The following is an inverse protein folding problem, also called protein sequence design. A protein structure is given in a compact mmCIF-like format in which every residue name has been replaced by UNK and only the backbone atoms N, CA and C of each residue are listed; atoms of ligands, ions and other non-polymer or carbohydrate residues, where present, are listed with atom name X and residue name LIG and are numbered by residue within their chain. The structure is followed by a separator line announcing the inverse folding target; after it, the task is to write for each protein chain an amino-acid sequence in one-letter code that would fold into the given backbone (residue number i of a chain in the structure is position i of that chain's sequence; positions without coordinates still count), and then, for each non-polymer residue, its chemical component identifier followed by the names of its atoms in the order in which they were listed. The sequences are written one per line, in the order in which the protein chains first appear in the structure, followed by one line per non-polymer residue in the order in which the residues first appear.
data_IF_206705538360
#
_entry.id   IF_206705538360
#
_cell.length_a   1.000
_cell.length_b   1.000
_cell.length_c   1.000
_cell.angle_alpha   90.00
_cell.angle_beta   90.00
_cell.angle_gamma   90.00
#
_symmetry.space_group_name_H-M   'P 1'
#
loop_
_entity.id
_entity.type
_entity.pdbx_description
1 polymer ?
#
# COMPACT_ATOMS: atom_id res chain seq x y z
N UNK A 1 10.56 1.35 3.00
CA UNK A 1 10.98 1.04 1.84
C UNK A 1 10.24 2.82 1.26
N UNK A 2 9.36 3.54 2.15
CA UNK A 2 9.34 5.01 2.06
C UNK A 2 10.06 5.87 1.74
N UNK A 3 11.06 5.56 3.18
CA UNK A 3 12.01 6.22 3.62
C UNK A 3 12.71 6.21 2.65
N UNK A 4 13.86 5.41 2.26
CA UNK A 4 14.58 5.11 1.38
C UNK A 4 14.71 4.94 0.16
N UNK A 5 13.27 4.88 -0.71
CA UNK A 5 12.75 5.80 -1.92
C UNK A 5 12.99 7.59 -2.12
N UNK A 6 12.59 8.06 -1.01
CA UNK A 6 12.52 9.31 -0.72
C UNK A 6 13.92 9.73 -0.63
N UNK A 7 15.45 8.80 0.25
CA UNK A 7 16.15 9.62 0.24
C UNK A 7 17.09 9.00 -0.83
N UNK A 8 16.38 8.15 -1.66
CA UNK A 8 16.77 7.77 -3.18
C UNK A 8 17.14 9.17 -4.29
N UNK A 9 15.44 9.73 -4.26
CA UNK A 9 15.20 10.66 -5.16
C UNK A 9 15.68 11.54 -4.75
N UNK A 10 16.18 12.08 -3.86
CA UNK A 10 17.06 13.18 -3.00
C UNK A 10 18.42 13.29 -3.35
N UNK A 11 18.77 12.03 -3.43
CA UNK A 11 20.16 11.76 -3.72
C UNK A 11 20.73 12.48 -5.14
N UNK A 12 19.42 11.18 -6.04
CA UNK A 12 19.84 11.61 -7.80
C UNK A 12 19.34 13.13 -7.67
N UNK A 13 18.73 14.06 -7.19
CA UNK A 13 18.66 15.59 -7.44
C UNK A 13 19.64 16.09 -7.07
N UNK A 14 20.41 15.64 -5.71
CA UNK A 14 21.38 16.35 -5.43
C UNK A 14 22.64 16.22 -6.32
N UNK A 15 22.91 14.69 -7.04
CA UNK A 15 23.80 14.50 -7.90
C UNK A 15 23.83 15.85 -9.40
N UNK A 16 22.53 16.10 -9.49
CA UNK A 16 22.27 17.01 -10.92
C UNK A 16 22.10 18.03 -10.64
N UNK A 17 22.21 18.36 -9.36
CA UNK A 17 22.22 19.76 -8.65
C UNK A 17 20.74 20.55 -9.16
N UNK A 18 19.74 20.03 -9.46
CA UNK A 18 18.39 20.69 -9.27
C UNK A 18 17.42 19.79 -8.98
N UNK A 19 16.29 20.35 -8.88
CA UNK A 19 15.14 19.62 -8.69
C UNK A 19 13.75 20.02 -9.86
N UNK A 20 13.64 18.70 -10.64
CA UNK A 20 12.55 19.46 -11.24
C UNK A 20 11.25 19.19 -10.57
N UNK A 21 10.17 20.06 -10.96
CA UNK A 21 8.67 20.26 -10.33
C UNK A 21 8.10 19.13 -10.18
N UNK A 22 8.08 18.11 -11.21
CA UNK A 22 7.47 16.56 -10.68
C UNK A 22 8.63 15.70 -9.98
N UNK A 23 9.69 15.83 -9.42
CA UNK A 23 10.49 14.83 -8.55
C UNK A 23 9.95 15.89 -7.14
N UNK A 24 9.84 17.31 -7.11
CA UNK A 24 9.31 17.68 -6.01
C UNK A 24 8.08 17.42 -5.50
N UNK A 25 7.28 17.19 -6.73
CA UNK A 25 5.76 16.79 -6.49
C UNK A 25 5.58 15.56 -5.69
N UNK A 26 6.56 14.40 -6.41
CA UNK A 26 6.75 12.94 -6.29
C UNK A 26 7.20 13.14 -4.53
N UNK A 27 8.38 13.54 -4.48
CA UNK A 27 8.83 13.90 -3.17
C UNK A 27 8.28 14.27 -2.02
N UNK A 28 7.43 15.10 -2.12
CA UNK A 28 6.31 16.09 -1.26
C UNK A 28 5.08 14.75 -1.10
N UNK A 29 4.55 14.50 -2.04
CA UNK A 29 3.43 13.35 -2.10
C UNK A 29 4.08 11.95 -1.02
N UNK A 30 5.44 11.53 -1.39
CA UNK A 30 6.06 10.22 -0.64
C UNK A 30 6.53 11.21 0.92
N UNK A 31 6.53 12.17 0.87
CA UNK A 31 6.46 12.47 2.51
C UNK A 31 5.03 13.02 2.95
N UNK A 32 4.29 13.59 2.35
CA UNK A 32 2.86 13.94 2.94
C UNK A 32 2.12 11.99 3.78
N UNK A 33 2.47 10.93 2.74
CA UNK A 33 2.27 9.77 2.83
C UNK A 33 2.64 8.93 4.31
N UNK A 34 4.20 9.40 4.24
CA UNK A 34 4.76 8.80 4.92
C UNK A 34 4.42 9.41 6.63
N UNK A 35 4.48 10.92 6.94
CA UNK A 35 4.04 12.08 7.49
C UNK A 35 2.88 11.34 8.01
N UNK A 36 1.81 10.79 7.12
CA UNK A 36 0.14 10.18 7.46
C UNK A 36 0.84 9.13 8.30
N UNK A 37 1.05 8.24 7.73
CA UNK A 37 1.29 6.98 8.60
C UNK A 37 2.34 7.18 10.34
N UNK A 38 3.13 8.34 9.93
CA UNK A 38 3.39 8.62 11.09
C UNK A 38 2.43 8.93 11.92
N UNK A 39 1.86 9.95 11.92
CA UNK A 39 0.73 10.30 12.43
C UNK A 39 -0.37 9.58 13.19
N UNK A 40 -0.51 8.51 12.40
CA UNK A 40 -1.20 7.13 12.95
C UNK A 40 -1.05 6.76 13.98
N UNK A 41 0.22 6.76 14.12
CA UNK A 41 1.35 5.73 15.37
C UNK A 41 0.87 6.02 16.76
N UNK A 42 0.25 7.31 17.09
CA UNK A 42 -0.97 7.72 18.26
C UNK A 42 -1.51 6.36 18.55
N UNK A 43 -1.25 5.43 19.56
CA UNK A 43 -2.16 4.38 19.92
C UNK A 43 -3.40 5.40 21.22
N UNK A 44 -4.31 4.88 20.26
CA UNK A 44 -5.40 5.41 22.08
C UNK A 44 -5.12 4.00 22.48
N UNK A 45 -4.76 4.13 24.14
CA UNK A 45 -5.01 3.35 25.16
C UNK A 45 -6.63 2.58 25.13
N UNK A 46 -6.98 1.60 24.66
CA UNK A 46 -7.87 0.91 24.80
C UNK A 46 -8.64 -0.23 24.31
N UNK A 47 -8.51 -1.46 25.09
CA UNK A 47 -8.79 -2.60 24.39
C UNK A 47 -10.00 -3.27 23.24
N UNK A 48 -11.09 -2.11 22.90
CA UNK A 48 -11.51 -2.19 22.48
C UNK A 48 -11.08 -1.89 20.63
N UNK A 49 -10.25 -0.65 20.58
CA UNK A 49 -9.57 0.05 19.43
C UNK A 49 -8.20 -1.32 18.78
N UNK A 50 -7.75 -1.73 19.89
CA UNK A 50 -6.62 -2.61 19.23
C UNK A 50 -6.71 -4.05 18.36
N UNK A 51 -8.46 -4.37 18.18
CA UNK A 51 -9.04 -5.35 17.39
C UNK A 51 -9.20 -4.89 16.24
N UNK A 52 -9.31 -3.50 15.67
CA UNK A 52 -9.80 -2.94 14.29
C UNK A 52 -8.55 -2.52 13.24
N UNK A 53 -8.89 -3.20 12.07
CA UNK A 53 -7.79 -3.33 11.23
C UNK A 53 -8.84 -2.46 10.29
N UNK A 54 -7.76 -2.24 9.10
CA UNK A 54 -8.52 -1.69 7.83
C UNK A 54 -7.69 -2.07 6.62
N UNK A 55 -8.27 -1.97 5.52
CA UNK A 55 -7.51 -2.31 3.99
C UNK A 55 -7.04 -0.97 3.71
N UNK A 56 -5.90 -0.73 2.20
CA UNK A 56 -5.67 -0.22 2.02
C UNK A 56 -5.21 0.03 0.71
N UNK A 57 -5.53 0.92 -0.43
CA UNK A 57 -4.74 0.71 -1.49
C UNK A 57 -4.52 2.52 -2.18
N UNK A 58 -3.62 2.08 -3.05
CA UNK A 58 -3.15 3.37 -3.26
C UNK A 58 -2.73 3.69 -4.94
N UNK A 59 -2.73 4.56 -5.41
CA UNK A 59 -1.97 4.90 -6.53
C UNK A 59 -1.11 6.14 -6.69
N UNK A 60 0.07 5.50 -6.89
CA UNK A 60 1.06 7.04 -7.35
C UNK A 60 0.71 7.25 -9.06
N UNK A 61 0.48 8.29 -9.19
CA UNK A 61 0.57 8.91 -10.65
C UNK A 61 1.83 9.30 -10.78
N UNK A 62 2.52 9.32 -11.79
CA UNK A 62 4.14 10.04 -12.45
C UNK A 62 3.57 10.59 -13.86
N UNK A 63 3.85 11.29 -14.53
CA UNK A 63 4.69 11.65 -16.13
C UNK A 63 4.55 10.42 -16.78
N UNK A 64 5.13 8.90 -16.54
CA UNK A 64 5.38 8.07 -17.59
C UNK A 64 5.01 6.63 -16.45
N UNK A 65 4.81 6.80 -15.24
CA UNK A 65 4.89 5.40 -13.90
C UNK A 65 3.93 5.81 -13.23
N UNK A 66 3.05 4.51 -12.79
CA UNK A 66 2.00 3.93 -12.34
C UNK A 66 2.80 3.11 -11.11
N UNK A 67 2.79 3.71 -9.97
CA UNK A 67 2.91 2.77 -8.75
C UNK A 67 1.98 2.27 -8.36
N UNK A 68 1.54 0.83 -8.18
CA UNK A 68 0.41 0.44 -7.30
C UNK A 68 1.02 -0.02 -5.95
N UNK A 69 0.50 0.28 -4.60
CA UNK A 69 0.23 -0.68 -3.69
C UNK A 69 -0.66 -0.88 -2.59
N UNK A 70 -0.70 -2.13 -2.46
CA UNK A 70 -2.00 -2.83 -1.43
C UNK A 70 -2.03 -3.48 -0.67
N UNK A 71 -2.66 -3.11 0.95
CA UNK A 71 -2.75 -4.07 1.71
C UNK A 71 -3.98 -4.23 1.99
N UNK A 72 -4.40 -5.67 2.08
CA UNK A 72 -5.97 -6.30 1.89
C UNK A 72 -6.57 -6.97 0.87
N UNK A 73 -7.74 -6.35 1.03
CA UNK A 73 -8.76 -7.02 0.06
C UNK A 73 -9.47 -5.58 -1.17
N UNK A 74 -9.11 -4.68 -0.95
CA UNK A 74 -9.51 -3.83 -1.90
C UNK A 74 -8.46 -3.70 -3.00
N UNK A 75 -9.11 -3.44 -3.76
CA UNK A 75 -8.47 -3.09 -5.30
C UNK A 75 -8.56 -2.01 -6.09
N UNK A 76 -7.46 -2.16 -7.00
CA UNK A 76 -6.80 -0.98 -7.90
C UNK A 76 -7.05 -1.87 -9.59
N UNK A 77 -7.76 -1.03 -10.24
CA UNK A 77 -7.75 -1.19 -11.59
C UNK A 77 -7.69 0.48 -12.66
N UNK A 78 -6.99 -0.17 -13.55
CA UNK A 78 -7.07 1.18 -14.55
C UNK A 78 -7.38 0.35 -15.62
N UNK A 79 -8.62 1.39 -16.24
CA UNK A 79 -9.13 1.79 -17.75
C UNK A 79 -8.36 2.40 -18.75
N UNK A 80 -7.75 1.03 -19.87
CA UNK A 80 -6.46 1.24 -20.61
C UNK A 80 -7.39 1.03 -22.50
N UNK A 81 -7.57 1.68 -22.90
CA UNK A 81 -8.17 1.45 -24.34
C UNK A 81 -9.63 0.65 -24.11
N UNK A 82 -10.18 0.85 -23.43
CA UNK A 82 -11.25 -0.07 -22.91
C UNK A 82 -11.38 -0.66 -22.41
N UNK A 83 -10.30 -1.32 -22.04
CA UNK A 83 -10.15 -2.72 -21.35
C UNK A 83 -9.81 -2.53 -20.07
N UNK A 84 -10.12 -2.94 -18.99
CA UNK A 84 -9.66 -2.99 -17.49
C UNK A 84 -8.13 -3.78 -17.09
N UNK A 85 -7.32 -3.21 -16.96
CA UNK A 85 -6.09 -3.69 -16.08
C UNK A 85 -5.65 -3.82 -14.54
N UNK A 86 -5.55 -5.07 -13.91
CA UNK A 86 -5.49 -5.31 -12.79
C UNK A 86 -4.36 -4.22 -12.31
N UNK A 87 -4.24 -3.27 -11.29
CA UNK A 87 -2.94 -2.51 -10.85
C UNK A 87 -2.79 -3.21 -9.41
N UNK A 88 -3.42 -3.95 -8.93
CA UNK A 88 -3.16 -4.57 -8.05
C UNK A 88 -3.64 -6.04 -7.63
N UNK A 89 -3.31 -7.05 -6.92
CA UNK A 89 -3.75 -8.61 -6.37
C UNK A 89 -3.84 -8.25 -4.79
N UNK A 90 -5.60 -8.88 -4.32
CA UNK A 90 -5.83 -8.74 -3.46
C UNK A 90 -5.16 -10.12 -2.45
N UNK A 91 -5.39 -9.72 -1.37
CA UNK A 91 -4.64 -10.67 -0.49
C UNK A 91 -5.73 -11.49 0.41
N UNK A 92 -5.83 -12.33 -0.45
CA UNK A 92 -6.99 -13.32 0.63
C UNK A 92 -6.27 -14.39 0.80
N UNK A 93 -6.58 -14.86 2.27
CA UNK A 93 -6.19 -16.03 2.23
C UNK A 93 -5.70 -17.32 1.94
N UNK A 94 -6.64 -16.96 0.63
CA UNK A 94 -6.64 -18.70 0.04
C UNK A 94 -5.43 -18.73 -0.94
N UNK A 95 -5.29 -17.49 -1.16
CA UNK A 95 -3.46 -17.89 -2.20
C UNK A 95 -2.17 -18.24 -1.58
N UNK A 96 -1.89 -18.59 -2.04
CA UNK A 96 -0.73 -19.78 -2.40
C UNK A 96 0.01 -18.90 -1.44
N UNK A 97 0.99 -17.65 -1.76
CA UNK A 97 1.79 -17.26 -0.66
C UNK A 97 0.69 -16.57 0.77
N UNK A 98 0.19 -16.51 1.14
CA UNK A 98 -0.68 -15.92 1.93
C UNK A 98 -0.86 -16.74 2.76
N UNK A 99 -1.75 -18.35 2.11
CA UNK A 99 -1.58 -19.60 2.56
C UNK A 99 -0.47 -19.99 3.41
N UNK A 100 1.09 -19.96 2.72
CA UNK A 100 1.91 -20.45 3.25
C UNK A 100 2.45 -19.74 4.26
N UNK A 101 2.42 -18.23 4.28
CA UNK A 101 2.66 -17.19 5.52
C UNK A 101 2.01 -17.77 6.65
N UNK A 102 0.43 -17.92 6.36
CA UNK A 102 -0.29 -18.14 8.10
C UNK A 102 -0.24 -19.27 8.44
N UNK A 103 0.20 -20.80 7.81
CA UNK A 103 0.18 -21.68 7.92
C UNK A 103 1.99 -22.10 8.68
N UNK A 104 2.98 -21.51 8.45
CA UNK A 104 4.56 -20.95 8.47
C UNK A 104 4.05 -20.62 9.82
N UNK A 105 3.34 -19.80 10.22
CA UNK A 105 2.69 -18.96 11.21
C UNK A 105 2.17 -19.94 12.55
N UNK A 106 1.57 -20.96 12.23
CA UNK A 106 1.02 -21.97 12.69
C UNK A 106 -0.38 -21.74 12.91
N UNK A 107 -1.04 -20.97 11.69
CA UNK A 107 -2.45 -20.51 11.85
C UNK A 107 -3.08 -21.62 11.03
N UNK A 108 -3.84 -21.60 10.76
CA UNK A 108 -5.18 -21.96 9.78
C UNK A 108 -6.24 -21.62 8.70
N UNK A 109 -6.47 -21.97 8.15
CA UNK A 109 -7.57 -21.26 7.06
C UNK A 109 -9.06 -22.24 7.00
N UNK A 110 -10.12 -21.23 7.65
CA UNK A 110 -11.49 -21.69 7.79
C UNK A 110 -12.14 -21.56 6.62
N UNK A 111 -13.09 -21.55 5.94
CA UNK A 111 -14.11 -21.48 5.01
C UNK A 111 -15.44 -21.05 6.40
N UNK A 112 -15.55 -19.32 6.50
CA UNK A 112 -16.94 -19.21 7.01
C UNK A 112 -18.00 -18.76 6.23
N UNK A 113 -18.53 -20.24 6.85
CA UNK A 113 -20.11 -19.85 6.13
C UNK A 113 -21.09 -18.90 6.78
N UNK A 114 -21.31 -18.15 6.62
CA UNK A 114 -22.03 -17.23 7.26
C UNK A 114 -23.93 -17.45 6.41
N UNK A 115 -24.10 -17.98 7.76
CA UNK A 115 -25.86 -18.42 7.07
C UNK A 115 -26.68 -17.02 6.70
N UNK A 116 -26.94 -16.99 5.26
CA UNK A 116 -28.00 -15.97 5.35
C UNK A 116 -29.27 -16.39 5.31
N UNK A 117 -30.10 -15.63 6.40
CA UNK A 117 -31.30 -15.54 7.19
C UNK A 117 -31.91 -15.42 5.70
#
# INVERSE_FOLDING_TARGET
FLKTSIEGDLMQARDRGALTKDEVAQITMKLALLKRLEAQGKSLEGHAADRVGCTAVCVLLSRDTIVCANAGDSRAVLCRAGGAVELSQDHKPERAEERRRIEAAGGRIEEIHVATR
#
